data_IF_360983366940
#
_entry.id   IF_360983366940
#
_cell.length_a   1.000
_cell.length_b   1.000
_cell.length_c   1.000
_cell.angle_alpha   90.00
_cell.angle_beta   90.00
_cell.angle_gamma   90.00
#
_symmetry.space_group_name_H-M   'P 1'
#
loop_
_entity.id
_entity.type
_entity.pdbx_description
1 polymer ?
#
# COMPACT_ATOMS: atom_id res chain seq x y z
N UNK A 1 -35.36 -25.70 -90.02
CA UNK A 1 -34.35 -26.96 -89.57
C UNK A 1 -33.68 -26.00 -88.23
N UNK A 2 -34.92 -25.62 -87.24
CA UNK A 2 -34.31 -24.70 -86.31
C UNK A 2 -34.07 -25.51 -84.95
N UNK A 3 -32.96 -25.30 -84.65
CA UNK A 3 -32.22 -25.95 -83.00
C UNK A 3 -32.16 -25.58 -82.25
N UNK A 4 -33.06 -26.10 -81.01
CA UNK A 4 -33.36 -25.32 -79.85
C UNK A 4 -32.26 -25.66 -79.27
N UNK A 5 -31.89 -24.63 -78.40
CA UNK A 5 -30.48 -25.01 -77.11
C UNK A 5 -31.66 -25.16 -75.36
N UNK A 6 -31.74 -25.96 -74.54
CA UNK A 6 -31.68 -25.72 -73.34
C UNK A 6 -30.75 -24.64 -72.40
N UNK A 7 -31.57 -23.77 -71.76
CA UNK A 7 -30.58 -23.27 -70.77
C UNK A 7 -30.33 -24.24 -69.31
N UNK A 8 -29.74 -24.24 -69.14
CA UNK A 8 -29.28 -24.81 -67.38
C UNK A 8 -29.24 -24.00 -66.49
N UNK A 9 -30.57 -23.52 -65.79
CA UNK A 9 -30.61 -22.82 -64.59
C UNK A 9 -29.63 -23.27 -63.33
N UNK A 10 -28.64 -22.42 -62.83
CA UNK A 10 -27.66 -23.17 -61.84
C UNK A 10 -28.39 -22.36 -60.58
N UNK A 11 -28.98 -22.97 -60.01
CA UNK A 11 -28.94 -22.39 -58.17
C UNK A 11 -27.73 -22.17 -57.47
N UNK A 12 -27.33 -20.98 -57.41
CA UNK A 12 -26.14 -20.69 -55.59
C UNK A 12 -27.00 -20.58 -54.72
N UNK A 13 -26.78 -21.69 -53.98
CA UNK A 13 -26.91 -21.82 -52.43
C UNK A 13 -26.20 -20.85 -51.52
N UNK A 14 -26.69 -19.51 -51.35
CA UNK A 14 -25.62 -19.05 -50.37
C UNK A 14 -26.03 -19.64 -48.93
N UNK A 15 -24.81 -20.32 -48.03
CA UNK A 15 -25.31 -20.54 -46.75
C UNK A 15 -24.76 -19.11 -46.16
N UNK A 16 -25.76 -18.62 -45.36
CA UNK A 16 -25.80 -17.79 -44.46
C UNK A 16 -24.41 -18.36 -43.38
N UNK A 17 -23.57 -18.24 -42.93
CA UNK A 17 -23.02 -18.92 -41.52
C UNK A 17 -23.01 -17.27 -40.74
N UNK A 18 -23.93 -17.71 -39.42
CA UNK A 18 -23.94 -16.64 -38.66
C UNK A 18 -23.18 -17.27 -37.67
N UNK A 19 -22.12 -16.47 -37.29
CA UNK A 19 -21.32 -16.13 -36.73
C UNK A 19 -21.95 -15.87 -35.78
N UNK A 20 -22.17 -16.26 -34.40
CA UNK A 20 -22.17 -15.55 -32.91
C UNK A 20 -21.00 -15.40 -32.55
N UNK A 21 -21.27 -13.87 -32.54
CA UNK A 21 -19.95 -13.40 -32.13
C UNK A 21 -20.58 -13.52 -30.47
N UNK A 22 -19.63 -14.72 -29.64
CA UNK A 22 -19.81 -14.47 -28.24
C UNK A 22 -19.20 -12.90 -27.47
N UNK A 23 -19.91 -11.86 -26.95
CA UNK A 23 -19.60 -11.08 -26.45
C UNK A 23 -19.13 -11.28 -25.04
N UNK A 24 -17.96 -11.53 -24.84
CA UNK A 24 -17.25 -11.54 -23.63
C UNK A 24 -17.89 -10.17 -23.37
N UNK A 25 -18.88 -10.30 -21.73
CA UNK A 25 -18.96 -9.08 -21.59
C UNK A 25 -18.20 -9.34 -20.06
N UNK A 26 -16.63 -8.31 -20.29
CA UNK A 26 -16.29 -8.57 -18.99
C UNK A 26 -16.70 -7.22 -17.82
N UNK A 27 -17.15 -7.82 -17.14
CA UNK A 27 -17.24 -7.11 -16.14
C UNK A 27 -16.35 -6.23 -15.55
N UNK A 28 -17.27 -5.36 -15.17
CA UNK A 28 -15.96 -4.19 -14.72
C UNK A 28 -15.00 -5.15 -13.35
N UNK A 29 -13.89 -4.28 -13.04
CA UNK A 29 -13.40 -4.78 -11.70
C UNK A 29 -14.59 -4.72 -10.46
N UNK A 30 -14.23 -5.55 -9.73
CA UNK A 30 -15.32 -5.15 -8.12
C UNK A 30 -14.21 -5.74 -7.28
N UNK A 31 -14.87 -5.07 -6.25
CA UNK A 31 -13.51 -5.70 -5.03
C UNK A 31 -14.85 -6.85 -4.29
N UNK A 32 -13.56 -7.93 -3.71
CA UNK A 32 -14.39 -9.20 -3.45
C UNK A 32 -13.68 -9.37 -2.03
N UNK A 33 -14.22 -10.09 -1.35
CA UNK A 33 -13.70 -11.08 -0.31
C UNK A 33 -12.61 -11.73 -0.42
N UNK A 34 -11.52 -11.52 -0.10
CA UNK A 34 -10.16 -12.54 -0.33
C UNK A 34 -10.38 -13.45 0.68
N UNK A 35 -10.03 -12.92 2.24
CA UNK A 35 -10.04 -13.77 3.60
C UNK A 35 -10.62 -13.00 4.18
N UNK A 36 -11.45 -13.44 5.29
CA UNK A 36 -11.71 -12.87 6.48
C UNK A 36 -10.15 -12.99 7.64
N UNK A 37 -9.88 -12.11 8.42
CA UNK A 37 -8.77 -12.40 9.31
C UNK A 37 -9.55 -12.97 10.41
N UNK A 38 -8.64 -13.78 11.23
CA UNK A 38 -9.01 -14.32 12.82
C UNK A 38 -9.12 -13.26 13.47
N UNK A 39 -10.17 -13.49 14.44
CA UNK A 39 -11.23 -12.03 15.68
C UNK A 39 -9.60 -12.07 16.28
N UNK A 40 -8.43 -12.26 16.34
CA UNK A 40 -7.59 -11.66 17.36
C UNK A 40 -7.05 -10.29 16.34
N UNK A 41 -7.48 -10.00 14.81
CA UNK A 41 -7.16 -9.43 14.58
C UNK A 41 -7.72 -8.17 14.25
N UNK A 42 -7.44 -6.80 14.27
CA UNK A 42 -8.25 -5.81 13.79
C UNK A 42 -6.66 -4.52 13.02
N UNK A 43 -7.67 -3.78 12.39
CA UNK A 43 -6.61 -2.44 11.67
C UNK A 43 -5.45 -2.98 10.83
N UNK A 44 -5.47 -3.95 9.92
CA UNK A 44 -4.55 -4.79 8.88
C UNK A 44 -4.19 -3.71 8.51
N UNK A 45 -3.01 -3.40 8.27
CA UNK A 45 -2.06 -1.68 7.36
C UNK A 45 -1.44 -2.33 6.11
N UNK A 46 -0.28 -2.15 6.19
CA UNK A 46 1.02 -2.32 5.23
C UNK A 46 1.28 -3.74 4.52
N UNK A 47 1.77 -3.83 3.48
CA UNK A 47 1.91 -5.19 3.15
C UNK A 47 2.76 -5.62 2.06
N UNK A 48 3.70 -6.81 2.03
CA UNK A 48 4.63 -7.51 1.54
C UNK A 48 4.74 -8.44 0.75
N UNK A 49 4.63 -8.42 -0.60
CA UNK A 49 5.08 -9.58 -1.31
C UNK A 49 6.16 -10.28 -1.46
N UNK A 50 5.76 -11.78 -0.95
CA UNK A 50 6.98 -12.52 -0.89
C UNK A 50 6.94 -13.35 -2.33
N UNK A 51 8.56 -14.19 -2.85
CA UNK A 51 8.73 -14.56 -3.99
C UNK A 51 7.59 -15.97 -3.87
N UNK A 52 7.24 -16.42 -2.73
CA UNK A 52 6.66 -17.73 -3.03
C UNK A 52 5.12 -16.94 -3.66
N UNK A 53 4.48 -16.05 -3.59
CA UNK A 53 3.23 -15.09 -4.22
C UNK A 53 2.51 -15.32 -2.66
N UNK A 54 3.20 -15.42 -1.73
CA UNK A 54 2.51 -14.83 -0.40
C UNK A 54 2.60 -13.83 0.06
N UNK A 55 1.70 -13.13 0.51
CA UNK A 55 1.71 -11.57 1.15
C UNK A 55 1.71 -11.72 2.41
N UNK A 56 2.53 -10.67 3.26
CA UNK A 56 2.29 -10.10 4.82
C UNK A 56 1.69 -9.22 4.91
N UNK A 57 0.89 -9.13 5.97
CA UNK A 57 0.11 -7.81 6.21
C UNK A 57 0.56 -7.73 7.63
N UNK A 58 0.74 -6.59 7.62
CA UNK A 58 1.40 -5.99 9.42
C UNK A 58 -0.30 -5.74 9.76
N UNK A 59 -0.44 -6.13 10.86
CA UNK A 59 -1.25 -5.61 12.02
C UNK A 59 -1.39 -5.48 13.63
N UNK A 60 -1.31 -4.13 13.55
CA UNK A 60 -1.03 -3.48 14.68
C UNK A 60 -1.90 -3.58 15.75
N UNK A 61 -3.18 -3.82 15.29
CA UNK A 61 -4.03 -3.45 16.71
C UNK A 61 -4.57 -2.93 17.32
N UNK A 62 -4.47 -1.12 16.69
CA UNK A 62 -5.13 0.02 17.00
C UNK A 62 -6.42 -0.15 17.86
N UNK A 63 -7.64 -0.58 17.51
CA UNK A 63 -8.85 -0.88 17.77
C UNK A 63 -9.02 -1.44 19.15
N UNK A 64 -8.08 -2.68 19.35
CA UNK A 64 -7.96 -3.37 20.57
C UNK A 64 -7.20 -3.86 21.02
N UNK A 65 -6.15 -2.81 21.42
CA UNK A 65 -5.10 -3.41 22.22
C UNK A 65 -4.65 -4.32 22.99
N UNK A 66 -5.83 -4.96 23.57
CA UNK A 66 -5.47 -6.62 24.30
C UNK A 66 -5.27 -7.50 23.41
N UNK A 67 -4.85 -7.35 22.02
CA UNK A 67 -4.42 -8.33 21.37
C UNK A 67 -3.26 -7.97 20.93
N UNK A 68 -1.92 -8.66 21.35
CA UNK A 68 -0.75 -8.67 20.94
C UNK A 68 -0.71 -8.44 19.28
N UNK A 69 -0.14 -6.96 18.86
CA UNK A 69 0.53 -7.13 17.04
C UNK A 69 1.18 -8.03 16.69
N UNK A 70 0.96 -7.95 15.20
CA UNK A 70 1.63 -9.17 14.74
C UNK A 70 1.83 -8.96 13.15
N UNK A 71 2.42 -10.11 12.53
CA UNK A 71 2.43 -10.29 11.32
C UNK A 71 0.88 -11.70 10.29
N UNK A 72 0.30 -11.59 10.00
CA UNK A 72 -0.49 -12.42 9.30
C UNK A 72 0.61 -12.82 7.74
N UNK A 73 0.58 -13.99 7.75
CA UNK A 73 0.77 -14.27 5.82
C UNK A 73 -0.47 -14.93 5.29
N UNK A 74 -1.22 -14.47 4.22
CA UNK A 74 -1.63 -14.51 3.21
C UNK A 74 -1.35 -15.59 2.44
N UNK A 75 -1.68 -16.94 2.55
CA UNK A 75 -0.81 -18.04 1.49
C UNK A 75 -1.24 -17.79 0.43
N UNK A 76 -0.82 -18.40 -0.67
CA UNK A 76 -0.57 -18.56 -2.29
C UNK A 76 -2.10 -19.31 -2.46
N UNK A 77 -3.00 -20.22 -1.72
CA UNK A 77 -3.80 -20.35 -1.66
C UNK A 77 -5.03 -19.14 -1.17
N UNK A 78 -4.47 -18.71 -0.60
CA UNK A 78 -5.71 -17.61 -0.06
C UNK A 78 -5.95 -17.67 1.39
N UNK A 79 -5.27 -18.26 1.80
CA UNK A 79 -5.40 -18.92 3.25
C UNK A 79 -4.49 -17.99 4.42
N UNK A 80 -5.29 -17.25 5.30
CA UNK A 80 -4.57 -16.48 6.71
C UNK A 80 -4.00 -17.14 7.68
N UNK A 81 -3.27 -17.00 7.50
CA UNK A 81 -2.25 -17.61 8.74
C UNK A 81 -0.94 -16.67 10.24
N UNK A 82 -1.39 -17.05 11.26
CA UNK A 82 -0.32 -16.27 12.06
C UNK A 82 1.28 -16.05 11.55
N UNK A 83 1.82 -15.25 10.95
CA UNK A 83 3.23 -15.07 10.52
C UNK A 83 4.18 -15.00 11.38
N UNK A 84 4.34 -13.88 12.47
CA UNK A 84 4.61 -13.59 13.68
C UNK A 84 3.99 -12.79 14.60
N UNK A 85 3.83 -13.04 15.90
CA UNK A 85 3.53 -12.42 17.04
C UNK A 85 4.67 -11.59 17.61
N UNK A 86 4.47 -10.61 18.00
CA UNK A 86 5.53 -9.46 18.76
C UNK A 86 5.19 -9.51 20.05
N UNK A 87 6.38 -9.84 21.00
CA UNK A 87 6.40 -9.65 22.43
C UNK A 87 5.42 -8.69 23.05
N UNK A 88 4.56 -8.37 23.69
CA UNK A 88 3.96 -7.41 24.26
C UNK A 88 4.00 -7.91 25.83
N UNK A 89 4.75 -6.87 26.63
CA UNK A 89 5.84 -5.78 26.35
C UNK A 89 6.99 -6.38 25.84
N UNK A 90 7.31 -5.29 24.87
CA UNK A 90 8.88 -5.52 24.02
C UNK A 90 9.51 -5.62 24.47
N UNK A 91 10.91 -6.10 24.79
CA UNK A 91 12.04 -6.59 25.66
C UNK A 91 12.74 -5.93 25.55
N UNK A 92 13.43 -5.04 26.24
CA UNK A 92 14.45 -3.32 26.22
C UNK A 92 13.89 -2.00 25.76
N UNK A 93 12.71 -1.85 25.59
CA UNK A 93 11.83 -0.78 25.32
C UNK A 93 11.10 -0.22 26.61
N UNK A 94 11.16 0.93 26.79
CA UNK A 94 10.51 1.39 28.10
C UNK A 94 8.85 1.39 27.91
N UNK A 95 8.19 1.09 29.11
CA UNK A 95 6.75 0.72 29.17
C UNK A 95 5.97 2.13 28.52
N UNK A 96 5.20 1.99 27.61
CA UNK A 96 4.28 2.88 27.20
C UNK A 96 5.16 3.03 25.47
N UNK A 97 6.05 2.57 25.29
CA UNK A 97 6.29 2.81 24.24
C UNK A 97 7.09 0.69 23.72
N UNK A 98 6.68 0.22 24.27
CA UNK A 98 6.75 -1.05 24.65
C UNK A 98 6.26 -2.49 23.78
N UNK A 99 5.46 -1.89 23.14
CA UNK A 99 4.04 -2.25 22.24
C UNK A 99 4.66 -2.34 20.80
N UNK A 100 4.84 -2.57 20.08
CA UNK A 100 5.08 -2.94 18.40
C UNK A 100 3.84 -2.01 18.01
N UNK A 101 3.78 -0.87 17.16
CA UNK A 101 3.05 -1.26 16.05
C UNK A 101 3.39 -0.89 14.88
N UNK A 102 3.17 -2.34 14.11
CA UNK A 102 3.44 -2.39 12.24
C UNK A 102 3.24 -1.86 11.46
N UNK A 103 3.33 -0.59 10.87
CA UNK A 103 2.41 -0.12 9.51
C UNK A 103 2.94 -0.88 8.21
N UNK A 104 3.61 -0.02 7.38
CA UNK A 104 4.13 -0.29 6.56
C UNK A 104 5.01 -1.18 6.20
N UNK A 105 5.47 -2.33 5.79
CA UNK A 105 6.58 -3.40 5.59
C UNK A 105 6.81 -3.78 4.25
N UNK A 106 8.19 -4.30 4.09
CA UNK A 106 8.27 -4.37 2.53
C UNK A 106 9.37 -5.63 2.84
N UNK A 107 9.67 -6.56 1.81
CA UNK A 107 10.52 -7.28 1.88
C UNK A 107 11.27 -7.16 0.94
N UNK A 108 12.92 -7.50 1.38
CA UNK A 108 13.98 -7.67 0.89
C UNK A 108 14.88 -8.51 -0.15
N UNK A 109 15.30 -8.19 -0.94
CA UNK A 109 15.91 -9.21 -2.03
C UNK A 109 16.38 -10.78 -1.18
N UNK A 110 16.92 -10.01 0.06
CA UNK A 110 17.13 -11.32 0.79
C UNK A 110 16.38 -12.52 1.62
N UNK A 111 15.35 -12.15 1.40
CA UNK A 111 13.86 -12.44 2.13
C UNK A 111 14.00 -11.68 3.63
N UNK A 112 14.31 -10.96 3.70
CA UNK A 112 14.18 -10.22 5.43
C UNK A 112 13.08 -9.13 4.88
N UNK A 113 11.94 -9.07 6.05
CA UNK A 113 11.30 -7.88 6.10
C UNK A 113 11.65 -6.87 6.99
N UNK A 114 11.52 -5.54 6.19
CA UNK A 114 11.51 -4.12 7.05
C UNK A 114 10.11 -4.06 7.16
N UNK A 115 9.57 -3.30 8.66
CA UNK A 115 8.78 -2.40 8.73
C UNK A 115 8.67 -1.60 9.91
N UNK A 116 8.15 -0.37 9.30
CA UNK A 116 7.78 1.15 10.26
C UNK A 116 7.23 0.37 11.77
N UNK A 117 7.71 1.18 12.58
CA UNK A 117 6.72 0.79 13.93
C UNK A 117 6.29 2.03 14.37
N UNK A 118 5.06 2.90 14.43
CA UNK A 118 4.78 3.92 14.33
C UNK A 118 3.95 4.24 16.10
N UNK A 119 4.78 4.75 16.71
CA UNK A 119 4.47 5.04 18.01
C UNK A 119 3.65 6.39 18.22
N UNK A 120 3.41 7.10 17.32
CA UNK A 120 2.83 8.75 17.89
C UNK A 120 1.70 8.44 18.15
N UNK A 121 0.86 7.86 18.38
CA UNK A 121 -0.25 7.63 18.90
C UNK A 121 -0.47 7.38 20.75
N UNK A 122 0.83 7.15 20.72
CA UNK A 122 1.45 7.44 22.55
C UNK A 122 2.17 7.85 22.90
N UNK A 123 3.35 8.23 21.91
CA UNK A 123 4.05 9.43 22.25
C UNK A 123 4.98 10.45 21.48
N UNK A 124 4.51 11.30 20.50
CA UNK A 124 4.93 12.21 20.05
C UNK A 124 5.94 12.57 20.16
N UNK A 125 7.14 12.40 20.79
CA UNK A 125 8.73 12.46 20.50
C UNK A 125 9.47 11.50 20.16
N UNK A 126 9.16 11.43 19.36
CA UNK A 126 9.68 11.19 18.43
C UNK A 126 10.41 9.38 18.62
N UNK A 127 9.35 8.40 19.11
CA UNK A 127 9.64 7.27 19.24
C UNK A 127 9.05 6.05 17.96
N UNK A 128 8.90 6.19 17.09
CA UNK A 128 8.64 5.43 16.09
C UNK A 128 10.20 4.96 15.65
N UNK A 129 10.01 3.93 14.78
CA UNK A 129 11.20 3.43 14.79
C UNK A 129 10.97 2.15 13.34
N UNK A 130 12.52 2.15 12.44
CA UNK A 130 12.22 1.47 11.63
C UNK A 130 13.03 0.04 12.06
N UNK A 131 12.35 -1.33 11.83
CA UNK A 131 13.13 -2.49 12.22
C UNK A 131 12.81 -3.09 10.94
N UNK A 132 14.06 -4.00 10.93
CA UNK A 132 14.49 -5.28 9.99
C UNK A 132 14.31 -6.81 11.03
N UNK A 133 13.53 -7.55 10.37
CA UNK A 133 13.22 -9.06 10.60
C UNK A 133 13.68 -10.11 9.71
N UNK A 134 15.30 -10.20 10.26
CA UNK A 134 15.91 -11.56 9.94
C UNK A 134 14.98 -12.61 9.59
N UNK A 135 14.30 -13.24 8.30
CA UNK A 135 14.11 -14.75 8.40
C UNK A 135 14.55 -15.42 7.64
N UNK A 136 14.44 -16.69 8.65
CA UNK A 136 15.28 -17.69 7.45
C UNK A 136 14.13 -19.11 7.68
N UNK A 137 14.65 -20.16 6.75
CA UNK A 137 13.57 -21.01 6.05
C UNK A 137 11.95 -21.00 6.55
N UNK A 138 11.63 -19.38 6.86
CA UNK A 138 10.14 -18.75 6.32
C UNK A 138 9.66 -18.41 7.86
N UNK A 139 10.49 -18.68 8.86
CA UNK A 139 10.33 -17.71 10.14
C UNK A 139 11.03 -16.74 10.36
N UNK A 140 10.59 -16.26 11.28
CA UNK A 140 11.80 -15.20 11.91
C UNK A 140 12.67 -15.41 12.90
N UNK A 141 13.87 -15.16 12.76
CA UNK A 141 14.37 -15.36 13.66
C UNK A 141 15.12 -14.77 14.97
N UNK A 142 15.67 -13.32 14.17
CA UNK A 142 15.70 -12.21 15.70
C UNK A 142 15.02 -11.18 14.63
N UNK A 143 14.92 -9.73 15.26
CA UNK A 143 14.16 -8.45 15.26
C UNK A 143 15.57 -7.29 15.50
N UNK A 144 15.74 -6.71 14.83
CA UNK A 144 16.93 -5.79 14.43
C UNK A 144 16.64 -4.21 14.88
N UNK A 145 16.89 -3.26 15.05
CA UNK A 145 16.76 -1.99 14.90
C UNK A 145 17.76 -1.16 14.07
N UNK A 146 16.73 -0.70 12.88
CA UNK A 146 17.54 -0.23 12.09
C UNK A 146 17.84 1.25 12.38
N UNK A 147 16.94 1.79 12.72
CA UNK A 147 16.68 3.19 13.00
C UNK A 147 15.44 3.60 13.99
N UNK A 148 15.69 4.87 15.03
CA UNK A 148 14.69 5.39 15.70
C UNK A 148 15.07 7.02 15.79
N UNK A 149 14.33 7.34 16.19
CA UNK A 149 14.15 8.75 16.68
C UNK A 149 13.05 9.63 15.37
N UNK A 150 12.13 9.03 14.55
CA UNK A 150 10.77 9.30 13.55
C UNK A 150 9.66 9.59 14.83
N UNK A 151 8.96 10.33 14.24
CA UNK A 151 7.73 10.88 15.07
C UNK A 151 6.84 10.13 14.36
N UNK A 152 6.50 9.57 13.06
CA UNK A 152 5.23 9.08 12.03
C UNK A 152 5.92 8.03 11.07
N UNK A 153 6.44 7.41 11.34
CA UNK A 153 7.11 6.42 10.40
C UNK A 153 5.84 5.36 9.86
N UNK A 154 6.20 5.50 8.24
CA UNK A 154 4.98 4.79 7.85
C UNK A 154 5.97 4.13 6.25
N UNK A 155 4.93 4.95 5.34
CA UNK A 155 5.36 3.79 3.93
C UNK A 155 6.92 3.12 3.70
N UNK A 156 7.21 1.79 3.22
CA UNK A 156 7.76 1.61 3.03
C UNK A 156 8.41 1.04 1.29
N UNK A 157 9.63 1.62 0.79
CA UNK A 157 9.92 1.00 -0.28
C UNK A 157 11.46 0.36 -0.66
N UNK A 158 11.95 -0.57 -1.13
CA UNK A 158 13.39 -1.07 -1.20
C UNK A 158 13.75 -0.91 -2.58
N UNK A 159 15.42 -0.06 -2.86
CA UNK A 159 15.42 0.06 -4.34
C UNK A 159 17.40 0.06 -4.16
N UNK A 160 18.28 -0.21 -4.83
CA UNK A 160 19.37 -0.47 -5.47
C UNK A 160 20.16 -0.26 -3.77
N UNK A 161 19.58 -1.55 -2.98
CA UNK A 161 20.70 -1.68 -1.79
C UNK A 161 20.11 -0.77 -0.25
N UNK A 162 19.22 0.05 -0.39
CA UNK A 162 18.82 0.99 -0.10
C UNK A 162 17.35 0.43 0.38
N UNK A 163 16.79 0.83 2.07
CA UNK A 163 14.99 0.61 2.15
C UNK A 163 15.07 2.32 2.23
N UNK A 164 14.07 2.90 1.84
CA UNK A 164 13.58 3.78 1.87
C UNK A 164 12.17 3.92 2.86
N UNK A 165 11.83 5.18 4.00
CA UNK A 165 10.74 5.24 4.71
C UNK A 165 10.13 6.68 4.36
N UNK A 166 9.20 6.89 4.66
CA UNK A 166 8.37 7.93 4.81
C UNK A 166 8.36 8.25 6.47
N UNK A 167 8.55 9.57 6.68
CA UNK A 167 8.30 10.38 7.86
C UNK A 167 7.24 11.36 7.41
N UNK A 168 5.65 11.03 7.86
CA UNK A 168 4.50 11.69 7.59
C UNK A 168 4.45 12.59 8.43
N UNK A 169 5.15 13.11 9.86
CA UNK A 169 4.79 14.26 10.43
C UNK A 169 6.30 14.40 10.66
N UNK A 170 7.51 15.10 10.37
CA UNK A 170 8.42 15.76 10.68
C UNK A 170 8.49 16.37 11.89
N UNK A 171 8.27 17.49 11.32
CA UNK A 171 8.34 18.95 12.34
C UNK A 171 6.38 19.11 12.69
N UNK A 172 5.74 18.58 13.74
CA UNK A 172 4.28 18.81 14.14
C UNK A 172 3.71 19.85 14.60
N UNK A 173 4.50 21.19 15.10
CA UNK A 173 3.49 22.46 14.90
C UNK A 173 4.04 23.36 13.36
N UNK A 174 4.96 22.39 12.34
CA UNK A 174 4.79 23.42 11.74
C UNK A 174 3.71 23.58 10.86
N UNK A 175 3.49 24.52 10.08
CA UNK A 175 2.35 25.18 8.92
C UNK A 175 2.92 26.04 7.70
N UNK A 176 2.62 25.34 6.60
CA UNK A 176 2.37 23.69 6.46
C UNK A 176 2.69 22.85 6.88
N UNK A 177 2.03 21.61 7.18
CA UNK A 177 2.79 20.12 7.84
C UNK A 177 4.30 20.11 7.04
N UNK A 178 5.47 20.02 7.52
CA UNK A 178 6.47 19.23 6.82
C UNK A 178 6.57 17.79 7.25
N UNK A 179 6.50 17.13 6.34
CA UNK A 179 7.21 15.61 5.89
C UNK A 179 7.70 15.16 5.01
N UNK A 180 9.08 13.58 5.25
CA UNK A 180 10.24 13.61 4.62
C UNK A 180 9.78 12.17 3.90
N UNK A 181 11.00 12.34 3.64
CA UNK A 181 11.42 10.41 3.01
C UNK A 181 12.93 10.48 3.46
N UNK A 182 13.57 9.64 4.29
CA UNK A 182 14.49 9.00 4.51
C UNK A 182 15.16 7.64 3.71
N UNK A 183 16.51 7.89 3.77
CA UNK A 183 16.88 6.44 3.19
C UNK A 183 18.25 5.69 3.90
N UNK A 184 17.94 4.74 4.16
CA UNK A 184 19.15 3.73 4.94
C UNK A 184 19.85 2.83 4.11
N UNK A 185 20.95 2.37 4.24
CA UNK A 185 21.57 0.98 3.67
C UNK A 185 20.28 -0.06 4.32
N UNK A 186 20.70 -1.43 3.69
CA UNK A 186 19.94 -2.65 3.82
C UNK A 186 20.68 -3.24 5.33
N UNK A 187 22.43 -2.45 5.22
CA UNK A 187 23.29 -3.31 6.46
C UNK A 187 23.18 -1.60 7.50
N UNK A 188 22.62 -0.69 7.37
CA UNK A 188 22.63 0.01 8.89
C UNK A 188 21.92 -1.24 9.63
N UNK A 189 22.29 -0.38 10.87
CA UNK A 189 21.97 -0.90 12.16
C UNK A 189 21.91 0.59 13.63
N UNK A 190 21.05 0.27 14.72
CA UNK A 190 21.05 0.94 15.36
C UNK A 190 21.60 3.16 15.29
N UNK A 191 21.07 3.28 14.19
CA UNK A 191 21.38 4.47 13.87
C UNK A 191 20.08 5.39 14.24
N UNK A 192 20.33 6.40 15.12
CA UNK A 192 19.49 7.14 16.05
C UNK A 192 19.67 8.72 15.58
N UNK A 193 18.22 8.87 14.95
CA UNK A 193 17.82 10.04 14.29
C UNK A 193 18.30 10.99 14.63
N UNK A 194 19.04 12.66 14.69
CA UNK A 194 19.38 13.95 14.55
C UNK A 194 17.78 14.25 15.45
N UNK A 195 18.48 15.01 16.22
CA UNK A 195 17.18 15.97 16.92
C UNK A 195 17.47 17.65 16.50
N UNK A 196 17.29 18.31 16.07
CA UNK A 196 15.74 18.26 15.29
C UNK A 196 16.30 17.08 13.77
N UNK A 197 15.31 16.07 13.80
CA UNK A 197 15.04 15.39 12.51
C UNK A 197 15.41 16.33 10.97
N UNK A 198 14.74 17.37 10.86
CA UNK A 198 15.27 18.28 9.61
C UNK A 198 16.88 18.24 9.38
N UNK A 199 17.69 18.20 10.18
CA UNK A 199 18.85 18.26 10.31
C UNK A 199 19.32 16.87 10.04
N UNK A 200 19.04 15.83 10.12
CA UNK A 200 19.02 14.18 9.54
C UNK A 200 19.61 14.23 8.30
N UNK A 201 21.23 14.00 8.19
CA UNK A 201 21.76 13.05 6.71
C UNK A 201 20.81 11.74 5.81
N UNK A 202 20.05 11.41 6.36
CA UNK A 202 19.37 10.54 6.15
C UNK A 202 18.10 10.75 5.05
N UNK A 203 17.55 12.03 5.25
CA UNK A 203 16.56 12.82 4.81
C UNK A 203 17.03 13.11 3.17
N UNK A 204 16.47 12.76 1.91
CA UNK A 204 16.69 12.79 0.80
C UNK A 204 15.42 13.68 -0.06
N UNK A 205 14.60 13.93 0.84
CA UNK A 205 13.44 15.18 0.31
C UNK A 205 12.54 15.50 1.18
N UNK A 206 11.85 16.42 0.98
CA UNK A 206 10.86 17.18 2.53
C UNK A 206 9.62 17.27 1.13
N UNK A 207 8.23 17.70 1.46
CA UNK A 207 7.00 17.84 1.73
C UNK A 207 6.71 18.80 2.33
N UNK A 208 5.60 19.73 1.57
CA UNK A 208 4.81 20.50 2.34
C UNK A 208 2.87 19.84 2.02
N UNK A 209 2.31 19.99 3.37
CA UNK A 209 1.03 19.61 3.44
C UNK A 209 -0.16 20.74 3.86
N UNK A 210 -0.94 20.98 3.45
CA UNK A 210 -1.87 22.65 3.72
C UNK A 210 -2.83 21.42 4.24
N UNK A 211 -3.50 20.36 4.68
CA UNK A 211 -4.72 19.88 4.84
C UNK A 211 -4.15 20.10 6.43
N UNK A 212 -5.85 20.67 7.13
CA UNK A 212 -5.38 20.44 8.57
C UNK A 212 -6.82 19.81 9.15
N UNK A 213 -7.09 19.00 8.22
CA UNK A 213 -8.35 17.70 9.24
C UNK A 213 -7.26 16.20 8.84
N UNK A 214 -6.47 16.45 8.61
CA UNK A 214 -5.59 14.69 8.16
C UNK A 214 -4.31 14.90 8.18
N UNK A 215 -3.81 15.77 9.31
CA UNK A 215 -2.09 16.30 9.46
C UNK A 215 -1.35 15.09 9.27
N UNK A 216 -1.56 14.39 8.48
CA UNK A 216 -0.24 13.41 7.88
C UNK A 216 0.33 13.87 6.81
N UNK A 217 1.57 13.61 6.07
CA UNK A 217 2.14 14.06 4.62
C UNK A 217 2.74 12.78 4.21
N UNK A 218 3.75 12.91 3.61
CA UNK A 218 4.47 11.72 3.43
C UNK A 218 3.82 10.27 3.69
N UNK A 219 2.98 9.35 2.99
CA UNK A 219 3.05 8.26 3.31
C UNK A 219 3.41 6.81 2.65
N UNK A 220 2.38 6.72 1.55
CA UNK A 220 2.86 5.27 0.08
C UNK A 220 4.35 5.80 -0.52
N UNK A 221 4.46 5.34 -0.69
CA UNK A 221 6.11 4.95 -1.50
C UNK A 221 6.31 3.78 -1.97
N UNK A 222 6.70 4.29 -3.63
CA UNK A 222 6.69 3.03 -4.28
C UNK A 222 7.47 3.29 -5.64
N UNK A 223 8.84 2.82 -6.05
CA UNK A 223 9.59 2.80 -7.41
C UNK A 223 9.29 2.51 -8.39
N UNK A 224 9.27 3.04 -9.71
CA UNK A 224 9.05 3.19 -10.81
C UNK A 224 9.95 1.92 -11.67
N UNK A 225 10.07 0.97 -12.77
CA UNK A 225 11.27 0.66 -13.89
C UNK A 225 12.21 1.40 -13.83
N UNK A 226 12.08 2.13 -14.09
CA UNK A 226 13.53 3.01 -13.68
C UNK A 226 13.66 3.94 -12.78
N UNK A 227 13.49 3.65 -11.30
CA UNK A 227 14.32 4.12 -10.44
C UNK A 227 13.80 5.54 -9.98
N UNK A 228 12.63 5.52 -10.67
CA UNK A 228 12.15 6.98 -10.11
C UNK A 228 11.10 6.51 -8.60
N UNK A 229 11.69 7.52 -7.76
CA UNK A 229 10.44 7.28 -6.52
C UNK A 229 9.50 8.51 -6.70
N UNK A 230 8.34 7.22 -6.25
CA UNK A 230 6.70 8.29 -6.20
C UNK A 230 6.22 8.20 -4.85
N UNK A 231 6.15 9.58 -4.35
CA UNK A 231 5.48 9.71 -2.93
C UNK A 231 4.14 9.96 -2.88
N UNK A 232 3.48 9.65 -2.09
CA UNK A 232 1.95 9.53 -1.95
C UNK A 232 1.98 10.77 -0.65
N UNK A 233 0.86 11.88 -0.48
CA UNK A 233 0.93 12.67 0.26
C UNK A 233 -0.48 12.40 0.95
N UNK A 234 -0.43 11.84 2.21
CA UNK A 234 -1.81 11.51 2.53
C UNK A 234 -2.74 12.07 2.83
N UNK A 235 -2.61 13.32 3.52
CA UNK A 235 -3.43 14.37 3.93
C UNK A 235 -4.11 15.67 2.44
N UNK A 236 -3.03 15.56 1.61
CA UNK A 236 -3.55 15.71 -0.16
C UNK A 236 -3.86 15.53 -0.98
N UNK A 237 -3.96 13.97 -0.94
CA UNK A 237 -4.15 13.15 -2.53
C UNK A 237 -3.26 14.11 -3.28
N UNK A 238 -2.36 13.61 -3.35
CA UNK A 238 -1.23 14.44 -4.28
C UNK A 238 -0.13 13.59 -4.34
N UNK A 239 0.58 13.03 -5.68
CA UNK A 239 1.54 12.13 -6.10
C UNK A 239 2.53 13.01 -6.20
N UNK A 240 3.89 12.71 -5.51
CA UNK A 240 5.09 13.80 -5.85
C UNK A 240 6.11 12.53 -6.59
N UNK A 241 6.74 13.00 -7.59
CA UNK A 241 7.67 12.21 -8.40
C UNK A 241 9.20 12.55 -8.21
N UNK A 242 10.21 11.79 -7.86
CA UNK A 242 11.75 11.95 -7.41
C UNK A 242 12.62 11.33 -8.47
N UNK A 243 13.22 12.31 -9.09
CA UNK A 243 14.16 11.39 -10.25
C UNK A 243 15.65 11.73 -9.26
N UNK A 244 16.26 10.94 -9.77
CA UNK A 244 18.02 10.78 -8.83
C UNK A 244 18.94 10.97 -10.35
N UNK A 245 20.11 11.55 -9.94
CA UNK A 245 20.89 11.26 -10.62
C UNK A 245 22.08 10.45 -10.97
N UNK A 246 23.34 10.16 -11.64
CA UNK A 246 23.87 9.14 -11.68
C UNK A 246 24.53 9.03 -10.16
N UNK A 247 24.92 9.44 -9.26
CA UNK A 247 25.50 9.49 -7.94
C UNK A 247 24.52 9.27 -6.85
N UNK A 248 23.09 8.94 -7.51
CA UNK A 248 22.05 8.62 -6.35
C UNK A 248 21.61 9.82 -5.47
N UNK A 249 21.85 10.90 -5.64
CA UNK A 249 21.54 12.16 -5.08
C UNK A 249 20.22 12.62 -6.09
N UNK A 250 19.16 13.25 -4.94
CA UNK A 250 17.82 14.04 -5.62
C UNK A 250 17.92 14.75 -7.03
N UNK A 251 17.71 14.79 -7.94
CA UNK A 251 17.48 15.40 -9.24
C UNK A 251 16.45 16.76 -9.02
N UNK A 252 15.26 15.70 -9.18
CA UNK A 252 14.42 16.70 -9.01
C UNK A 252 13.21 15.71 -8.18
N UNK A 253 12.50 16.95 -7.13
CA UNK A 253 10.97 16.40 -6.71
C UNK A 253 9.70 17.69 -7.24
N UNK A 254 9.07 16.60 -7.72
CA UNK A 254 7.42 17.79 -8.77
C UNK A 254 6.35 16.97 -8.30
N UNK A 255 5.45 17.45 -8.64
CA UNK A 255 4.16 17.16 -8.62
C UNK A 255 4.03 16.34 -9.72
N UNK A 256 3.48 14.60 -9.36
CA UNK A 256 3.72 14.25 -10.40
C UNK A 256 1.98 13.59 -11.22
N UNK A 257 1.42 13.62 -10.04
CA UNK A 257 -0.43 13.49 -9.98
C UNK A 257 -1.11 14.37 -8.99
N UNK A 258 -2.30 14.93 -9.28
CA UNK A 258 -3.35 15.91 -8.69
C UNK A 258 -4.49 15.09 -9.16
N UNK A 259 -5.63 14.88 -8.72
CA UNK A 259 -6.91 15.07 -9.44
C UNK A 259 -8.05 15.29 -8.03
N UNK A 260 -8.26 16.55 -7.51
CA UNK A 260 -9.18 16.84 -6.50
C UNK A 260 -10.76 16.62 -7.12
N UNK A 261 -11.42 15.85 -5.99
CA UNK A 261 -12.12 15.46 -5.88
C UNK A 261 -12.51 14.13 -6.53
N UNK A 262 -11.27 13.50 -6.63
CA UNK A 262 -11.27 11.49 -7.60
C UNK A 262 -9.96 11.15 -6.75
N UNK A 263 -8.93 11.87 -6.59
CA UNK A 263 -7.56 11.53 -5.35
C UNK A 263 -8.05 12.19 -4.04
N UNK A 264 -8.59 11.57 -3.54
CA UNK A 264 -8.78 12.57 -2.11
C UNK A 264 -7.36 12.18 -0.99
N UNK A 265 -7.26 11.27 -0.76
CA UNK A 265 -6.07 10.76 -0.02
C UNK A 265 -5.28 9.69 -0.82
N UNK A 266 -3.21 9.75 -0.55
CA UNK A 266 -2.76 8.14 -0.83
C UNK A 266 -2.37 7.58 0.42
N UNK A 267 -2.78 6.55 0.47
CA UNK A 267 -2.20 5.97 1.60
C UNK A 267 -1.15 4.97 0.95
N UNK A 268 -0.99 3.65 1.02
CA UNK A 268 0.17 2.01 0.51
C UNK A 268 -0.69 2.27 -0.27
N UNK A 269 0.45 1.94 -1.42
CA UNK A 269 0.13 1.80 -2.88
C UNK A 269 1.66 0.84 -3.45
N UNK A 270 1.56 0.51 -4.61
CA UNK A 270 2.14 -0.37 -5.68
C UNK A 270 1.61 -0.57 -6.83
N UNK A 271 2.64 -0.58 -7.40
CA UNK A 271 3.18 -0.69 -9.51
C UNK A 271 2.90 -2.02 -9.92
N UNK A 272 2.44 -2.12 -11.35
CA UNK A 272 2.29 -3.06 -11.61
C UNK A 272 3.78 -3.03 -12.80
N UNK A 273 3.58 -4.11 -14.07
CA UNK A 273 4.40 -4.07 -14.99
C UNK A 273 4.70 -3.04 -15.75
N UNK A 274 3.65 -2.70 -15.96
CA UNK A 274 3.28 -1.58 -16.79
C UNK A 274 4.02 0.16 -16.16
N UNK A 275 4.14 0.05 -14.64
CA UNK A 275 4.48 1.37 -13.94
C UNK A 275 2.79 1.87 -14.05
N UNK A 276 1.90 1.26 -13.84
CA UNK A 276 0.82 2.20 -12.99
C UNK A 276 0.73 1.81 -11.73
N UNK A 277 0.61 3.09 -10.65
CA UNK A 277 0.40 2.68 -9.45
C UNK A 277 -0.88 2.44 -9.10
N UNK A 278 -0.82 1.37 -7.98
CA UNK A 278 -2.49 1.12 -7.36
C UNK A 278 -2.25 1.89 -6.31
N UNK A 279 -3.14 2.83 -5.81
CA UNK A 279 -3.23 3.80 -4.67
C UNK A 279 -4.45 3.48 -3.88
N UNK A 280 -4.39 3.18 -2.48
CA UNK A 280 -5.20 3.00 -1.49
C UNK A 280 -5.82 4.63 -1.28
N UNK A 281 -7.04 5.36 -1.53
CA UNK A 281 -7.64 6.24 -1.18
C UNK A 281 -8.80 5.92 0.03
N UNK A 282 -7.81 6.15 1.33
CA UNK A 282 -8.48 5.22 2.71
C UNK A 282 -10.07 6.32 2.69
N UNK A 283 -9.68 7.66 2.40
CA UNK A 283 -10.95 8.70 2.61
C UNK A 283 -12.12 8.60 1.87
N UNK A 284 -11.57 7.70 0.65
CA UNK A 284 -12.49 7.66 -0.31
C UNK A 284 -13.89 6.59 -0.76
N UNK A 285 -12.98 5.57 -0.03
CA UNK A 285 -13.16 3.97 0.37
C UNK A 285 -12.65 3.18 -1.71
N UNK A 286 -11.77 3.84 -2.01
CA UNK A 286 -11.17 3.79 -3.14
C UNK A 286 -10.07 3.12 -3.60
N UNK A 287 -9.98 2.82 -4.68
CA UNK A 287 -8.50 2.17 -5.29
C UNK A 287 -8.25 2.85 -6.67
N UNK A 288 -7.62 3.36 -6.44
CA UNK A 288 -6.56 4.45 -7.60
C UNK A 288 -6.13 4.11 -8.49
N UNK A 289 -5.79 3.77 -9.67
CA UNK A 289 -4.64 4.10 -10.69
C UNK A 289 -4.67 5.20 -11.03
N UNK A 290 -2.97 5.55 -11.00
CA UNK A 290 -2.24 6.45 -11.68
C UNK A 290 -1.22 5.61 -12.51
N UNK A 291 -1.41 6.68 -13.94
CA UNK A 291 -0.65 5.84 -15.12
C UNK A 291 0.65 7.21 -15.60
N UNK A 292 1.26 6.01 -16.31
CA UNK A 292 2.56 6.91 -16.29
C UNK A 292 2.72 7.77 -16.96
N UNK A 293 1.53 8.46 -17.30
CA UNK A 293 1.65 9.81 -18.06
C UNK A 293 1.04 10.85 -16.52
N UNK A 294 0.45 10.37 -15.65
CA UNK A 294 -0.13 11.18 -14.57
C UNK A 294 -1.72 11.33 -14.63
N UNK A 295 -2.33 9.97 -15.37
CA UNK A 295 -3.66 10.82 -15.23
C UNK A 295 -4.14 9.37 -14.29
N UNK A 296 -5.36 9.92 -13.33
CA UNK A 296 -5.89 9.77 -12.39
C UNK A 296 -7.09 8.71 -12.90
N UNK A 297 -7.58 7.50 -12.49
CA UNK A 297 -8.33 6.67 -12.87
C UNK A 297 -8.93 6.00 -11.71
N UNK A 298 -10.51 5.71 -11.75
CA UNK A 298 -11.33 5.37 -10.35
C UNK A 298 -10.69 4.04 -10.98
N UNK A 299 -10.12 2.70 -10.40
CA UNK A 299 -10.53 1.19 -10.41
C UNK A 299 -11.73 0.76 -9.46
N UNK A 300 -12.16 1.24 -8.40
CA UNK A 300 -12.94 0.43 -8.11
C UNK A 300 -13.37 1.47 -6.73
N UNK A 301 -14.66 1.71 -6.18
CA UNK A 301 -14.86 2.83 -5.05
C UNK A 301 -16.11 2.26 -4.48
N UNK A 302 -16.48 1.64 -3.69
CA UNK A 302 -18.00 2.10 -2.75
C UNK A 302 -17.99 3.24 -1.29
N UNK A 303 -19.46 2.83 -0.92
CA UNK A 303 -19.79 3.61 0.23
C UNK A 303 -19.83 2.89 1.27
N UNK A 304 -19.73 3.44 2.56
CA UNK A 304 -19.49 2.85 3.61
C UNK A 304 -20.41 1.37 4.01
N UNK A 305 -19.24 0.45 4.59
CA UNK A 305 -19.74 -0.89 4.22
C UNK A 305 -20.36 -1.40 5.62
N UNK A 306 -21.24 -2.07 5.56
CA UNK A 306 -22.33 -2.53 6.70
C UNK A 306 -22.23 -4.18 7.26
N UNK A 307 -22.04 -4.81 5.69
CA UNK A 307 -21.60 -6.21 5.91
C UNK A 307 -20.37 -6.69 5.40
N UNK A 308 -19.45 -7.07 6.18
CA UNK A 308 -18.38 -7.57 6.11
C UNK A 308 -17.98 -8.96 4.85
N UNK A 309 -19.27 -9.48 4.78
CA UNK A 309 -18.84 -10.87 3.63
C UNK A 309 -19.60 -10.00 2.10
N UNK A 310 -19.01 -8.85 1.54
CA UNK A 310 -19.24 -8.38 0.90
C UNK A 310 -18.18 -8.37 0.28
N UNK A 311 -16.56 -8.46 0.72
CA UNK A 311 -15.66 -7.77 0.75
C UNK A 311 -15.21 -6.59 0.04
N UNK A 312 -15.97 -5.59 0.02
CA UNK A 312 -16.04 -4.36 -0.28
C UNK A 312 -15.29 -4.01 0.63
N UNK A 313 -14.27 -2.46 0.06
CA UNK A 313 -13.38 -1.87 0.60
C UNK A 313 -13.61 -1.34 1.86
N UNK A 314 -13.05 -1.02 2.98
CA UNK A 314 -13.65 -0.73 4.20
C UNK A 314 -12.51 0.40 4.88
N UNK A 315 -12.05 1.65 4.71
CA UNK A 315 -11.05 1.96 4.38
C UNK A 315 -9.45 1.15 3.98
N UNK A 316 -9.35 1.16 2.85
CA UNK A 316 -8.47 0.20 2.43
C UNK A 316 -7.35 1.35 2.59
N UNK A 317 -6.07 0.44 3.16
CA UNK A 317 -4.57 1.85 3.55
C UNK A 317 -3.84 0.57 2.74
N UNK A 318 -3.56 -0.33 1.98
CA UNK A 318 -2.93 -0.94 0.87
C UNK A 318 -3.15 -1.31 -0.05
N UNK A 319 -2.39 -1.55 -1.20
CA UNK A 319 -3.03 -2.10 -2.48
C UNK A 319 -2.29 -2.64 -3.25
N UNK A 320 -1.65 -4.21 -2.75
CA UNK A 320 -0.66 -4.61 -3.36
C UNK A 320 -1.04 -5.38 -4.46
N UNK A 321 0.00 -5.01 -5.45
CA UNK A 321 -0.12 -5.61 -7.01
C UNK A 321 0.40 -7.43 -6.97
N UNK A 322 -0.27 -8.30 -7.23
CA UNK A 322 0.16 -9.92 -6.87
C UNK A 322 -0.97 -10.04 -8.87
N UNK A 323 0.71 -10.17 -9.44
CA UNK A 323 -0.15 -10.89 -10.53
C UNK A 323 -0.91 -10.00 -11.52
N UNK A 324 -2.07 -10.04 -11.94
CA UNK A 324 -3.51 -9.56 -12.31
C UNK A 324 -4.80 -9.15 -10.92
N UNK A 325 -3.96 -9.11 -10.02
CA UNK A 325 -4.89 -8.98 -8.63
C UNK A 325 -4.36 -8.24 -8.04
N UNK A 326 -5.34 -6.75 -7.75
CA UNK A 326 -4.84 -6.07 -6.25
C UNK A 326 -5.32 -6.78 -4.98
N UNK A 327 -4.75 -6.69 -4.26
CA UNK A 327 -5.02 -7.40 -3.01
C UNK A 327 -5.21 -5.88 -2.13
N UNK A 328 -6.27 -5.94 -0.75
CA UNK A 328 -6.49 -4.61 -0.70
C UNK A 328 -6.57 -5.16 1.11
N UNK A 329 -5.81 -4.65 2.13
CA UNK A 329 -6.03 -4.56 2.99
C UNK A 329 -7.33 -3.33 3.87
N UNK A 330 -8.24 -3.37 4.45
CA UNK A 330 -8.93 -2.83 4.68
C UNK A 330 -8.83 -2.32 6.57
N UNK A 331 -8.37 -1.21 6.83
CA UNK A 331 -7.96 -0.98 7.96
C UNK A 331 -8.82 -1.13 9.27
N UNK A 332 -9.89 -0.28 8.83
CA UNK A 332 -10.70 -0.07 9.64
C UNK A 332 -10.62 0.78 10.94
N UNK A 333 -10.16 1.89 10.76
CA UNK A 333 -10.04 2.59 11.25
C UNK A 333 -10.52 4.36 11.69
N UNK A 334 -11.81 4.33 11.40
CA UNK A 334 -12.88 5.79 11.48
C UNK A 334 -11.84 6.92 11.37
N UNK A 335 -11.89 7.76 10.27
CA UNK A 335 -11.18 9.45 10.83
C UNK A 335 -12.27 10.31 10.53
N UNK A 336 -12.17 11.54 11.05
CA UNK A 336 -13.17 12.31 10.38
C UNK A 336 -13.24 12.79 9.18
N UNK A 337 -14.69 12.38 8.64
CA UNK A 337 -14.77 12.75 7.17
C UNK A 337 -14.17 11.79 5.97
N UNK A 338 -13.84 10.73 6.67
CA UNK A 338 -13.80 9.58 6.45
C UNK A 338 -14.93 9.15 5.59
N UNK A 339 -15.59 8.15 4.56
CA UNK A 339 -16.37 7.39 4.06
C UNK A 339 -16.59 6.23 5.02
N UNK A 340 -15.98 5.34 4.88
CA UNK A 340 -16.24 4.59 6.32
C UNK A 340 -15.90 5.64 7.76
N UNK A 341 -17.59 5.05 8.40
CA UNK A 341 -17.82 5.86 9.97
C UNK A 341 -17.72 4.79 10.53
N UNK A 342 -17.64 3.88 10.93
CA UNK A 342 -17.79 3.35 12.03
C UNK A 342 -16.64 2.05 11.68
N UNK A 343 -15.71 1.27 13.44
CA UNK A 343 -15.06 0.61 13.44
C UNK A 343 -15.56 -1.07 13.24
N UNK A 344 -15.75 -2.11 12.83
CA UNK A 344 -16.62 -2.97 12.62
C UNK A 344 -15.34 -4.98 12.25
N UNK A 345 -15.87 -5.83 13.29
CA UNK A 345 -15.19 -6.78 13.13
C UNK A 345 -16.23 -8.06 12.04
N UNK A 346 -15.43 -8.93 11.50
CA UNK A 346 -14.05 -8.95 11.26
C UNK A 346 -13.33 -7.87 10.44
N UNK A 347 -11.81 -7.98 10.53
CA UNK A 347 -11.04 -7.41 9.69
C UNK A 347 -10.79 -8.44 8.65
N UNK A 348 -10.68 -7.70 7.03
CA UNK A 348 -10.74 -8.08 6.37
C UNK A 348 -9.83 -8.01 4.99
N UNK A 349 -9.46 -9.01 4.27
CA UNK A 349 -8.35 -8.66 2.68
C UNK A 349 -9.35 -8.47 1.89
N UNK A 350 -9.57 -7.58 0.70
CA UNK A 350 -10.17 -7.75 -0.25
C UNK A 350 -9.35 -7.67 -1.74
N UNK A 351 -10.27 -8.13 -2.58
CA UNK A 351 -9.45 -8.49 -3.77
C UNK A 351 -10.20 -7.92 -5.12
N UNK A 352 -9.65 -7.31 -5.99
CA UNK A 352 -10.06 -6.83 -7.26
C UNK A 352 -8.84 -7.45 -8.01
N UNK A 353 -10.19 -8.34 -9.17
CA UNK A 353 -9.33 -9.22 -10.08
C UNK A 353 -9.42 -8.02 -11.72
N UNK A 354 -8.21 -7.92 -12.01
CA UNK A 354 -7.61 -6.57 -13.56
C UNK A 354 -8.60 -7.17 -14.66
N UNK A 355 -8.58 -8.46 -14.51
CA UNK A 355 -9.04 -8.86 -15.63
C UNK A 355 -10.06 -9.75 -16.03
#
# INVERSE_FOLDING_TARGET
MKRTTPLLAGLLIAALVAGCAMSTTTTAPQAKLLVTLPDYCNTPDGMALLKDNSVIVSVPNFNDETKPPLLMRITPANQAEKFYEFPTPFPGLAKGIDRIAPMGIVAAPSGDLYFADMQYMKDKNQKSRLWKLVVKGGKVEKMVLVASGFNVANGLAIHNGSVYITESVMEEESQPLTSAVLRFKLDEENVQLKTPVKSDPHIIATFKSQNNDWRFGADGIEFDSKGNLFVGLFGEGVMHKITFDASGAVKSNEVFAKAPGKLINCDGMHRDAADNLYVADSAANAIQIIRPNGTVETLWQNEDVTDKTTGQLDQPCEALVRGDEIIVSNMDWPFPKFKNSKYQLPATISIIKLK
#
